data_IF_219946954216
#
_entry.id   IF_219946954216
#
_cell.length_a   1.000
_cell.length_b   1.000
_cell.length_c   1.000
_cell.angle_alpha   90.00
_cell.angle_beta   90.00
_cell.angle_gamma   90.00
#
_symmetry.space_group_name_H-M   'P 1'
#
loop_
_entity.id
_entity.type
_entity.pdbx_description
1 polymer ?
#
# COMPACT_ATOMS: atom_id res chain seq x y z
N UNK A 1 14.66 -14.56 -30.60
CA UNK A 1 14.24 -14.86 -29.24
C UNK A 1 12.82 -15.15 -29.80
N UNK A 2 12.45 -16.64 -28.85
CA UNK A 2 11.36 -17.02 -28.44
C UNK A 2 10.29 -15.97 -28.15
N UNK A 3 9.08 -15.97 -28.55
CA UNK A 3 8.37 -14.99 -27.65
C UNK A 3 7.56 -15.59 -26.30
N UNK A 4 7.32 -14.35 -26.20
CA UNK A 4 7.33 -14.02 -24.43
C UNK A 4 5.30 -15.16 -24.63
N UNK A 5 5.73 -15.78 -23.21
CA UNK A 5 4.86 -16.77 -22.78
C UNK A 5 4.01 -16.11 -21.70
N UNK A 6 4.14 -15.41 -21.19
CA UNK A 6 3.78 -14.69 -19.98
C UNK A 6 3.91 -13.34 -19.65
N UNK A 7 3.04 -12.24 -19.11
CA UNK A 7 3.09 -10.99 -18.50
C UNK A 7 2.47 -11.15 -17.28
N UNK A 8 3.80 -10.50 -16.58
CA UNK A 8 2.98 -10.32 -15.08
C UNK A 8 3.19 -8.92 -14.34
N UNK A 9 1.77 -8.76 -13.74
CA UNK A 9 1.73 -7.33 -13.43
C UNK A 9 2.04 -7.13 -11.78
N UNK A 10 2.27 -6.27 -11.22
CA UNK A 10 2.51 -5.59 -10.24
C UNK A 10 0.55 -5.41 -9.78
N UNK A 11 0.32 -5.70 -8.37
CA UNK A 11 -1.22 -4.62 -8.66
C UNK A 11 -1.55 -3.67 -7.88
N UNK A 12 -0.83 -3.23 -7.07
CA UNK A 12 -1.40 -1.85 -6.35
C UNK A 12 -0.38 -0.86 -7.00
N UNK A 13 -1.00 0.04 -7.96
CA UNK A 13 -0.68 0.83 -8.54
C UNK A 13 -1.11 0.74 -10.06
N UNK A 14 -0.85 -0.67 -10.47
CA UNK A 14 -0.98 -0.76 -11.62
C UNK A 14 -2.15 -1.15 -12.15
N UNK A 15 -2.46 -2.76 -11.51
CA UNK A 15 -4.03 -2.90 -12.04
C UNK A 15 -5.07 -2.07 -10.82
N UNK A 16 -4.67 -2.10 -9.20
CA UNK A 16 -5.72 -1.16 -8.84
C UNK A 16 -5.15 0.45 -8.52
N UNK A 17 -5.89 1.07 -8.47
CA UNK A 17 -6.07 2.42 -8.09
C UNK A 17 -6.14 2.55 -6.66
N UNK A 18 -4.77 2.70 -5.88
CA UNK A 18 -4.80 2.91 -4.26
C UNK A 18 -5.26 4.11 -3.49
N UNK A 19 -5.36 5.49 -4.66
CA UNK A 19 -6.04 6.45 -3.86
C UNK A 19 -7.73 6.56 -3.84
N UNK A 20 -8.35 5.24 -4.58
CA UNK A 20 -9.62 5.44 -4.72
C UNK A 20 -10.48 5.11 -3.25
N UNK A 21 -9.43 4.81 -2.39
CA UNK A 21 -10.30 4.97 -0.38
C UNK A 21 -9.96 6.09 -0.06
N UNK A 22 -9.97 7.19 -0.81
CA UNK A 22 -10.19 8.53 -0.34
C UNK A 22 -11.88 9.13 -1.04
N UNK A 23 -12.38 8.57 -1.37
CA UNK A 23 -13.89 8.58 -2.03
C UNK A 23 -14.65 8.21 -0.08
N UNK A 24 -14.26 6.69 0.39
CA UNK A 24 -14.89 6.17 1.84
C UNK A 24 -14.10 7.34 2.78
N UNK A 25 -12.58 7.95 2.68
CA UNK A 25 -12.05 8.07 3.52
C UNK A 25 -13.23 9.78 4.04
N UNK A 26 -13.45 10.53 2.54
CA UNK A 26 -14.38 11.75 2.36
C UNK A 26 -15.61 11.09 3.27
N UNK A 27 -16.24 10.47 3.25
CA UNK A 27 -17.61 10.19 3.41
C UNK A 27 -17.60 10.06 5.15
N UNK A 28 -16.36 9.69 5.56
CA UNK A 28 -16.15 9.13 7.37
C UNK A 28 -15.46 10.92 7.45
N UNK A 29 -14.40 11.38 7.14
CA UNK A 29 -13.80 12.35 7.30
C UNK A 29 -14.08 13.73 6.11
N UNK A 30 -15.03 14.65 6.01
CA UNK A 30 -15.39 15.47 5.27
C UNK A 30 -14.08 16.71 5.36
N UNK A 31 -13.68 16.63 3.98
CA UNK A 31 -12.61 17.83 3.36
C UNK A 31 -11.49 17.19 4.06
N UNK A 32 -11.32 15.38 4.10
CA UNK A 32 -9.59 14.78 4.60
C UNK A 32 -9.21 13.66 3.83
N UNK A 33 -10.60 13.32 2.86
CA UNK A 33 -10.25 12.28 2.30
C UNK A 33 -9.01 11.64 1.08
N UNK A 34 -8.55 13.03 0.53
CA UNK A 34 -7.78 12.92 -0.52
C UNK A 34 -6.35 13.22 0.43
N UNK A 35 -6.13 13.55 2.02
CA UNK A 35 -5.00 13.64 2.31
C UNK A 35 -4.77 12.18 3.17
N UNK A 36 -5.95 11.81 3.55
CA UNK A 36 -5.37 10.56 4.45
C UNK A 36 -5.38 9.30 3.37
N UNK A 37 -5.81 9.56 1.94
CA UNK A 37 -5.09 8.43 0.83
C UNK A 37 -3.96 8.47 0.57
N UNK A 38 -3.45 9.82 0.65
CA UNK A 38 -1.93 10.08 0.21
C UNK A 38 -0.91 9.40 1.41
N UNK A 39 -1.08 10.02 2.90
CA UNK A 39 -0.63 9.91 3.67
C UNK A 39 -0.66 8.35 4.38
N UNK A 40 -1.58 7.61 4.13
CA UNK A 40 -1.72 5.98 4.26
C UNK A 40 -1.09 5.35 3.16
N UNK A 41 -0.76 5.46 1.94
CA UNK A 41 -0.21 5.14 0.55
C UNK A 41 1.17 5.00 1.39
N UNK A 42 1.96 6.48 1.60
CA UNK A 42 3.67 6.83 1.22
C UNK A 42 3.43 5.54 3.13
N UNK A 43 2.69 5.74 3.95
CA UNK A 43 2.76 4.57 5.20
C UNK A 43 3.04 3.23 5.16
N UNK A 44 2.44 3.45 4.33
CA UNK A 44 2.16 1.39 3.71
C UNK A 44 3.35 1.07 3.16
N UNK A 45 3.96 1.97 2.08
CA UNK A 45 5.44 1.58 1.51
C UNK A 45 5.93 1.68 2.62
N UNK A 46 6.23 2.58 3.40
CA UNK A 46 7.44 2.93 4.76
C UNK A 46 7.40 1.19 5.16
N UNK A 47 5.99 0.87 5.65
CA UNK A 47 6.15 -0.17 6.42
C UNK A 47 6.42 -1.10 5.54
N UNK A 48 6.47 -1.59 5.00
CA UNK A 48 6.81 -3.23 3.76
C UNK A 48 8.28 -2.79 4.07
N UNK A 49 8.87 -1.52 3.42
CA UNK A 49 10.15 -1.30 3.15
C UNK A 49 11.22 -1.49 4.39
N UNK A 50 10.61 -1.17 5.88
CA UNK A 50 10.96 -0.96 7.26
C UNK A 50 11.29 -2.51 7.50
N UNK A 51 10.47 -3.38 7.24
CA UNK A 51 9.80 -4.84 8.05
C UNK A 51 11.53 -5.80 6.73
N UNK A 52 10.83 -5.49 5.78
CA UNK A 52 11.92 -6.06 4.72
C UNK A 52 13.10 -6.04 5.15
N UNK A 53 13.44 -5.01 5.54
CA UNK A 53 15.11 -4.18 5.07
C UNK A 53 15.54 -4.43 6.31
N UNK A 54 14.57 -4.07 7.54
CA UNK A 54 15.57 -3.99 9.34
C UNK A 54 15.57 -5.72 9.41
N UNK A 55 16.66 -5.68 10.24
CA UNK A 55 16.86 -7.44 10.76
C UNK A 55 16.66 -8.86 9.88
N UNK A 56 17.43 -8.19 8.59
CA UNK A 56 17.55 -9.31 7.68
C UNK A 56 16.13 -9.82 7.51
N UNK A 57 14.57 -9.15 7.99
CA UNK A 57 13.35 -9.26 7.68
C UNK A 57 12.64 -10.26 8.69
N UNK A 58 12.98 -10.49 9.86
CA UNK A 58 13.22 -11.13 11.01
C UNK A 58 12.30 -10.31 11.22
N UNK A 59 10.94 -9.62 11.34
CA UNK A 59 9.97 -9.06 11.80
C UNK A 59 9.34 -8.94 10.72
N UNK A 60 9.04 -10.36 9.50
CA UNK A 60 7.92 -10.03 8.50
C UNK A 60 6.61 -9.87 8.59
N UNK A 61 5.38 -9.50 8.55
CA UNK A 61 4.51 -8.98 8.71
C UNK A 61 3.45 -9.22 7.55
N UNK A 62 2.47 -9.96 7.36
CA UNK A 62 1.53 -9.88 5.95
C UNK A 62 1.35 -8.32 5.76
N UNK A 63 0.95 -8.56 4.25
CA UNK A 63 0.86 -7.25 3.75
C UNK A 63 -0.81 -6.31 4.68
N UNK A 64 -1.40 -7.51 4.74
CA UNK A 64 -2.54 -6.71 5.16
C UNK A 64 -2.32 -6.48 6.93
N UNK A 65 -1.60 -6.74 7.19
CA UNK A 65 -0.82 -5.99 8.93
C UNK A 65 -0.46 -4.84 8.85
N UNK A 66 0.07 -4.75 8.08
CA UNK A 66 1.10 -3.52 7.49
C UNK A 66 0.23 -2.34 7.04
N UNK A 67 -0.75 -2.78 6.47
CA UNK A 67 -1.76 -2.19 5.79
C UNK A 67 -2.42 -1.41 6.85
N UNK A 68 -3.04 -2.32 7.89
CA UNK A 68 -3.97 -1.69 8.65
C UNK A 68 -2.74 -0.77 10.40
N UNK A 69 -1.84 -0.97 10.20
CA UNK A 69 -0.37 -0.76 10.93
C UNK A 69 -0.25 0.89 10.35
N UNK A 70 -0.12 0.95 9.21
CA UNK A 70 -0.29 2.11 8.31
C UNK A 70 -1.22 3.14 8.54
N UNK A 71 -2.61 3.01 8.92
CA UNK A 71 -3.40 3.73 9.33
C UNK A 71 -3.72 4.25 10.55
N UNK A 72 -3.30 3.37 11.46
CA UNK A 72 -2.98 3.45 12.62
C UNK A 72 -1.85 4.82 13.08
N UNK A 73 -0.94 5.03 12.65
CA UNK A 73 0.31 5.72 12.41
C UNK A 73 0.62 6.93 13.40
#
# INVERSE_FOLDING_TARGET
MPPARAVLFDAYGTLFDVYSVAELAEQLFPGQGQGLSVVWRDKQIEYTRLVTTSNHGAHYQPFGELTRAALIY
#
